data_IF_176971110668
#
_entry.id   IF_176971110668
#
_cell.length_a   1.000
_cell.length_b   1.000
_cell.length_c   1.000
_cell.angle_alpha   90.00
_cell.angle_beta   90.00
_cell.angle_gamma   90.00
#
_symmetry.space_group_name_H-M   'P 1'
#
loop_
_entity.id
_entity.type
_entity.pdbx_description
1 polymer ?
#
# COMPACT_ATOMS: atom_id res chain seq x y z
N UNK A 1 2.03 0.06 -16.35
CA UNK A 1 3.35 0.09 -15.42
C UNK A 1 2.84 1.21 -14.61
N UNK A 2 3.97 0.80 -13.77
CA UNK A 2 3.66 1.51 -12.10
C UNK A 2 4.61 2.79 -12.00
N UNK A 3 4.46 3.46 -11.60
CA UNK A 3 4.96 4.86 -11.46
C UNK A 3 4.57 5.68 -10.36
N UNK A 4 4.86 5.80 -9.54
CA UNK A 4 4.39 7.06 -8.14
C UNK A 4 5.87 7.92 -8.22
N UNK A 5 6.78 7.90 -9.08
CA UNK A 5 7.79 8.31 -9.08
C UNK A 5 8.98 7.98 -7.58
N UNK A 6 9.04 8.47 -6.58
CA UNK A 6 9.77 8.43 -5.41
C UNK A 6 9.04 8.24 -4.03
N UNK A 7 8.05 8.37 -4.36
CA UNK A 7 6.87 8.41 -3.15
C UNK A 7 6.55 7.16 -2.40
N UNK A 8 6.89 7.09 -1.09
CA UNK A 8 6.91 5.14 -0.86
C UNK A 8 5.28 5.92 0.34
N UNK A 9 4.53 5.65 -0.90
CA UNK A 9 3.25 5.39 -0.20
C UNK A 9 2.09 4.58 0.63
N UNK A 10 2.85 3.24 0.40
CA UNK A 10 2.33 2.42 1.06
C UNK A 10 3.49 1.70 2.36
N UNK A 11 3.22 0.75 3.39
CA UNK A 11 3.78 0.20 4.00
C UNK A 11 3.63 -1.25 4.61
N UNK A 12 3.26 -1.83 2.97
CA UNK A 12 2.97 -3.29 3.26
C UNK A 12 4.34 -4.09 3.84
N UNK A 13 4.88 -3.45 3.30
CA UNK A 13 6.92 -4.28 4.14
C UNK A 13 6.54 -3.96 5.34
N UNK A 14 6.51 -2.90 6.10
CA UNK A 14 6.36 -3.23 7.63
C UNK A 14 5.47 -3.81 8.25
N UNK A 15 4.78 -3.79 7.77
CA UNK A 15 3.00 -4.38 8.21
C UNK A 15 3.63 -6.00 8.48
N UNK A 16 4.33 -6.24 7.14
CA UNK A 16 4.31 -8.10 7.31
C UNK A 16 5.80 -8.24 7.90
N UNK A 17 6.55 -7.16 8.09
CA UNK A 17 7.38 -7.40 9.21
C UNK A 17 6.85 -7.55 10.68
N UNK A 18 5.79 -6.79 11.10
CA UNK A 18 5.54 -6.83 11.97
C UNK A 18 4.78 -7.74 12.61
N UNK A 19 4.08 -8.49 11.57
CA UNK A 19 3.48 -9.64 11.57
C UNK A 19 3.88 -11.06 11.34
N UNK A 20 4.93 -10.61 11.36
CA UNK A 20 5.98 -11.94 11.13
C UNK A 20 5.86 -12.55 10.08
N UNK A 21 5.41 -12.15 8.53
CA UNK A 21 5.41 -12.84 7.43
C UNK A 21 5.86 -12.13 6.06
N UNK A 22 5.97 -12.95 5.23
CA UNK A 22 6.98 -12.74 4.26
C UNK A 22 6.21 -12.27 3.08
N UNK A 23 6.98 -11.71 1.81
CA UNK A 23 6.67 -11.58 1.07
C UNK A 23 6.23 -12.80 0.27
N UNK A 24 6.67 -13.65 0.17
CA UNK A 24 6.40 -15.03 -0.36
C UNK A 24 4.98 -15.23 0.07
N UNK A 25 4.67 -15.12 1.51
CA UNK A 25 3.57 -15.84 2.15
C UNK A 25 2.67 -14.69 1.98
N UNK A 26 2.88 -13.51 1.47
CA UNK A 26 1.33 -12.29 0.66
C UNK A 26 1.27 -13.23 -0.58
N UNK A 27 2.48 -13.26 -1.57
CA UNK A 27 2.05 -13.56 -2.74
C UNK A 27 1.08 -14.86 -3.00
N UNK A 28 1.37 -16.20 -1.88
CA UNK A 28 0.46 -17.50 -2.01
C UNK A 28 -1.07 -16.62 -1.72
N UNK A 29 -0.65 -15.97 -0.40
CA UNK A 29 -2.27 -15.86 -0.07
C UNK A 29 -2.48 -15.24 -1.26
N UNK A 30 -2.31 -14.27 -2.11
CA UNK A 30 -2.86 -13.65 -2.88
C UNK A 30 -2.94 -14.20 -4.52
N UNK A 31 -2.49 -15.25 -4.71
CA UNK A 31 -2.54 -15.77 -5.72
C UNK A 31 -1.45 -15.19 -6.71
N UNK A 32 -0.60 -14.16 -6.28
CA UNK A 32 0.49 -13.54 -7.09
C UNK A 32 1.80 -13.43 -6.97
N UNK A 33 2.43 -13.24 -8.14
CA UNK A 33 3.95 -13.39 -8.57
C UNK A 33 4.16 -12.65 -7.43
N UNK A 34 5.64 -13.31 -6.57
CA UNK A 34 6.62 -12.84 -5.58
C UNK A 34 6.91 -11.31 -6.41
N UNK A 35 7.09 -11.23 -7.54
CA UNK A 35 7.50 -10.08 -8.03
C UNK A 35 6.74 -8.69 -8.28
N UNK A 36 5.66 -9.17 -8.35
CA UNK A 36 5.13 -7.94 -8.38
C UNK A 36 4.39 -7.45 -6.59
N UNK A 37 4.69 -8.37 -5.00
CA UNK A 37 4.53 -8.19 -4.04
C UNK A 37 5.65 -7.10 -3.85
N UNK A 38 6.82 -7.79 -4.45
CA UNK A 38 8.31 -7.29 -4.10
C UNK A 38 7.98 -5.82 -4.36
N UNK A 39 7.46 -5.30 -5.97
CA UNK A 39 7.51 -4.22 -6.34
C UNK A 39 6.42 -3.24 -5.48
N UNK A 40 5.17 -3.87 -4.99
CA UNK A 40 4.69 -3.19 -3.97
C UNK A 40 5.47 -2.97 -2.85
N UNK A 41 6.29 -3.66 -2.10
CA UNK A 41 6.98 -3.69 -0.92
C UNK A 41 8.19 -2.57 -1.07
N UNK A 42 7.93 -2.31 -2.17
CA UNK A 42 9.48 -1.33 -2.59
C UNK A 42 8.90 0.04 -3.28
N UNK A 43 7.51 -0.04 -3.12
CA UNK A 43 6.77 1.20 -3.62
C UNK A 43 6.68 1.51 -5.14
N UNK A 44 7.52 0.56 -5.89
CA UNK A 44 7.81 0.78 -6.95
C UNK A 44 6.62 1.07 -7.78
N UNK A 45 5.27 -0.04 -7.36
CA UNK A 45 4.56 0.05 -7.88
C UNK A 45 3.20 0.14 -6.64
N UNK A 46 1.92 0.67 -6.73
CA UNK A 46 1.31 0.47 -5.86
C UNK A 46 0.02 -0.71 -6.10
N UNK A 47 -0.21 -1.17 -4.90
CA UNK A 47 -1.91 -2.17 -5.89
C UNK A 47 -3.13 -1.53 -5.90
N UNK A 48 -3.64 -2.06 -6.26
CA UNK A 48 -5.16 -1.58 -6.32
C UNK A 48 -6.00 -1.04 -4.88
N UNK A 49 -6.78 -0.67 -4.97
CA UNK A 49 -7.28 -0.06 -3.15
C UNK A 49 -8.40 -1.46 -3.11
N UNK A 50 -8.58 -2.14 -3.81
CA UNK A 50 -9.08 -3.82 -3.34
C UNK A 50 -8.17 -4.44 -2.97
N UNK A 51 -7.00 -4.75 -3.57
CA UNK A 51 -5.50 -5.26 -3.05
C UNK A 51 -5.69 -4.97 -1.96
N UNK A 52 -5.65 -3.60 -1.70
CA UNK A 52 -5.14 -2.99 -0.33
C UNK A 52 -5.69 -3.38 0.79
N UNK A 53 -7.04 -3.28 0.64
CA UNK A 53 -8.06 -4.24 1.44
C UNK A 53 -8.05 -5.30 2.07
N UNK A 54 -7.96 -5.94 0.65
CA UNK A 54 -7.88 -7.65 0.84
C UNK A 54 -6.28 -7.79 1.99
N UNK A 55 -5.38 -7.27 1.49
CA UNK A 55 -4.34 -6.98 2.68
C UNK A 55 -4.64 -6.83 4.02
N UNK A 56 -5.11 -5.98 4.14
CA UNK A 56 -5.60 -5.09 5.30
C UNK A 56 -6.14 -6.76 6.04
N UNK A 57 -7.52 -7.14 5.71
CA UNK A 57 -7.83 -8.09 6.22
C UNK A 57 -6.96 -9.23 6.69
N UNK A 58 -6.03 -9.67 5.49
CA UNK A 58 -5.34 -10.86 5.59
C UNK A 58 -4.43 -10.84 6.86
N UNK A 59 -3.61 -9.46 7.26
CA UNK A 59 -3.06 -9.14 8.38
C UNK A 59 -3.95 -8.46 9.94
N UNK A 60 -4.84 -8.15 9.60
CA UNK A 60 -5.65 -7.82 10.40
C UNK A 60 -5.34 -6.42 10.75
N UNK A 61 -4.84 -5.96 9.91
CA UNK A 61 -4.58 -4.05 10.62
C UNK A 61 -5.56 -3.44 9.80
N UNK A 62 -5.53 -2.04 10.04
CA UNK A 62 -6.62 -1.31 9.92
C UNK A 62 -4.98 -1.06 7.96
N UNK A 63 -6.67 -0.32 7.17
CA UNK A 63 -5.96 0.39 6.03
C UNK A 63 -4.77 1.74 6.47
N UNK A 64 -5.01 2.27 7.55
CA UNK A 64 -4.25 3.41 7.57
C UNK A 64 -2.74 2.83 8.16
N UNK A 65 -2.74 1.32 8.06
CA UNK A 65 -1.40 0.94 8.48
C UNK A 65 -0.63 0.53 7.36
N UNK A 66 -1.31 0.59 6.23
CA UNK A 66 -0.73 -0.08 5.10
C UNK A 66 -0.77 1.06 4.00
N UNK A 67 -0.76 2.45 4.82
CA UNK A 67 -0.84 3.75 3.73
C UNK A 67 0.10 4.30 4.53
N UNK A 68 0.98 5.41 3.68
CA UNK A 68 1.40 6.79 4.42
C UNK A 68 0.86 8.28 4.12
N UNK A 69 -0.27 8.40 4.99
CA UNK A 69 -1.13 9.57 4.88
C UNK A 69 0.00 10.82 4.35
N UNK A 70 1.39 10.61 5.62
CA UNK A 70 2.45 12.07 5.08
C UNK A 70 2.72 11.85 4.27
N UNK A 71 2.72 11.04 3.46
CA UNK A 71 3.39 10.83 2.12
C UNK A 71 3.30 12.40 0.98
N UNK A 72 1.88 12.08 1.14
CA UNK A 72 1.35 13.40 0.55
C UNK A 72 0.75 14.29 1.19
N UNK A 73 1.23 15.45 0.40
CA UNK A 73 0.77 16.82 1.45
C UNK A 73 -0.41 17.20 1.33
N UNK A 74 -0.98 17.91 2.05
CA UNK A 74 -2.26 18.47 2.22
C UNK A 74 -2.42 19.22 1.18
N UNK A 75 -4.03 19.20 0.64
CA UNK A 75 -3.81 20.08 -0.66
C UNK A 75 -4.73 21.12 -0.17
N UNK A 76 -4.22 22.24 -1.16
CA UNK A 76 -4.94 23.40 -0.65
C UNK A 76 -6.27 23.73 -1.14
N UNK A 77 -6.81 24.13 -0.23
CA UNK A 77 -8.74 24.20 -0.71
C UNK A 77 -9.12 25.27 -1.22
N UNK A 78 -9.73 25.47 -2.23
CA UNK A 78 -10.37 26.51 -2.59
C UNK A 78 -11.30 26.68 -1.61
N UNK A 79 -11.70 28.04 -1.64
CA UNK A 79 -12.94 28.31 -0.45
C UNK A 79 -14.16 28.97 -1.41
N UNK A 80 -13.73 28.64 -2.87
CA UNK A 80 -15.12 29.13 -3.56
C UNK A 80 -16.23 28.11 -3.71
N UNK A 81 -16.59 28.64 -3.32
CA UNK A 81 -17.60 27.98 -3.57
C UNK A 81 -18.09 27.62 -4.22
N UNK A 82 -18.81 26.83 -4.49
CA UNK A 82 -19.57 26.58 -4.39
C UNK A 82 -19.75 25.39 -4.82
N UNK A 83 -19.98 25.30 -4.87
CA UNK A 83 -20.26 24.42 -4.75
C UNK A 83 -20.94 24.25 -4.95
#
# INVERSE_FOLDING_TARGET
>A
MCRNGDRKLNRIKTALVDNGKTNKWLAEQLDKDPATISKWCTNACQPSLEMLITISKLLRVDLNDLVRIEAVPDPIIKESSED
#
